data_IF_550643819060
#
_entry.id   IF_550643819060
#
_cell.length_a   1.000
_cell.length_b   1.000
_cell.length_c   1.000
_cell.angle_alpha   90.00
_cell.angle_beta   90.00
_cell.angle_gamma   90.00
#
_symmetry.space_group_name_H-M   'P 1'
#
loop_
_entity.id
_entity.type
_entity.pdbx_description
1 polymer ?
2 non-polymer ?
3 non-polymer ?
4 non-polymer ?
5 non-polymer ?
6 water ?
#
# COMPACT_ATOMS: atom_id res chain seq x y z
N UNK A 1 -21.57 -2.63 17.82
CA UNK A 1 -21.68 -3.56 16.70
C UNK A 1 -22.93 -3.35 15.88
N UNK A 2 -22.81 -3.35 14.52
CA UNK A 2 -23.99 -3.18 13.66
C UNK A 2 -24.18 -4.32 12.65
N UNK A 3 -25.46 -4.68 12.39
CA UNK A 3 -25.86 -5.73 11.46
C UNK A 3 -25.60 -5.30 10.00
N UNK A 4 -25.55 -3.96 9.75
CA UNK A 4 -25.27 -3.37 8.44
C UNK A 4 -23.81 -3.61 8.09
N UNK A 5 -22.89 -3.28 9.02
CA UNK A 5 -21.44 -3.44 8.88
C UNK A 5 -21.07 -4.92 8.64
N UNK A 6 -21.69 -5.81 9.42
CA UNK A 6 -21.58 -7.27 9.39
C UNK A 6 -22.06 -7.82 8.03
N UNK A 7 -23.19 -7.27 7.48
CA UNK A 7 -23.73 -7.69 6.18
C UNK A 7 -22.81 -7.27 5.06
N UNK A 8 -22.19 -6.07 5.19
CA UNK A 8 -21.18 -5.55 4.25
C UNK A 8 -19.93 -6.46 4.30
N UNK A 9 -19.46 -6.82 5.52
CA UNK A 9 -18.32 -7.73 5.73
C UNK A 9 -18.59 -9.10 5.12
N UNK A 10 -19.82 -9.61 5.26
CA UNK A 10 -20.20 -10.88 4.64
C UNK A 10 -20.21 -10.80 3.09
N UNK A 11 -20.69 -9.68 2.53
CA UNK A 11 -20.71 -9.43 1.08
C UNK A 11 -19.25 -9.40 0.54
N UNK A 12 -18.37 -8.57 1.17
CA UNK A 12 -16.95 -8.46 0.82
C UNK A 12 -16.26 -9.83 0.84
N UNK A 13 -16.51 -10.64 1.89
CA UNK A 13 -15.98 -12.00 2.05
C UNK A 13 -16.46 -12.96 0.92
N UNK A 14 -17.76 -12.92 0.57
CA UNK A 14 -18.29 -13.78 -0.51
C UNK A 14 -17.72 -13.39 -1.89
N UNK A 15 -17.47 -12.08 -2.11
CA UNK A 15 -16.90 -11.52 -3.33
C UNK A 15 -15.43 -11.99 -3.45
N UNK A 16 -14.69 -11.90 -2.34
CA UNK A 16 -13.29 -12.29 -2.23
C UNK A 16 -13.10 -13.82 -2.43
N UNK A 17 -13.85 -14.65 -1.66
CA UNK A 17 -13.75 -16.10 -1.65
C UNK A 17 -14.31 -16.88 -2.86
N UNK A 18 -15.30 -16.32 -3.61
CA UNK A 18 -15.91 -17.08 -4.72
C UNK A 18 -14.98 -17.26 -5.94
N UNK A 19 -15.21 -18.35 -6.70
CA UNK A 19 -14.45 -18.80 -7.86
C UNK A 19 -14.22 -17.68 -8.91
N UNK A 20 -12.94 -17.43 -9.20
CA UNK A 20 -12.53 -16.45 -10.18
C UNK A 20 -11.30 -16.96 -10.91
N UNK A 21 -11.32 -16.83 -12.25
CA UNK A 21 -10.24 -17.23 -13.14
C UNK A 21 -9.24 -16.05 -13.32
N UNK A 22 -9.62 -14.86 -12.79
CA UNK A 22 -8.87 -13.59 -12.88
C UNK A 22 -7.39 -13.70 -12.50
N UNK A 23 -7.08 -14.23 -11.29
CA UNK A 23 -5.72 -14.43 -10.78
C UNK A 23 -4.86 -15.29 -11.71
N UNK A 24 -5.51 -16.24 -12.39
CA UNK A 24 -4.89 -17.16 -13.34
C UNK A 24 -4.50 -16.48 -14.63
N UNK A 25 -5.36 -15.54 -15.11
CA UNK A 25 -5.12 -14.71 -16.30
C UNK A 25 -3.88 -13.85 -16.01
N UNK A 26 -3.89 -13.12 -14.86
CA UNK A 26 -2.81 -12.27 -14.34
C UNK A 26 -1.50 -13.05 -14.17
N UNK A 27 -1.54 -14.25 -13.57
CA UNK A 27 -0.36 -15.10 -13.36
C UNK A 27 0.34 -15.41 -14.69
N UNK A 28 -0.46 -15.80 -15.70
CA UNK A 28 0.01 -16.09 -17.06
C UNK A 28 0.80 -14.94 -17.60
N UNK A 29 0.15 -13.76 -17.66
CA UNK A 29 0.70 -12.47 -18.10
C UNK A 29 1.99 -12.10 -17.34
N UNK A 30 1.97 -12.14 -15.97
CA UNK A 30 3.08 -11.80 -15.08
C UNK A 30 4.32 -12.72 -15.30
N UNK A 31 4.10 -14.05 -15.39
CA UNK A 31 5.15 -15.06 -15.56
C UNK A 31 5.91 -14.91 -16.91
N UNK A 32 5.20 -14.40 -17.95
CA UNK A 32 5.78 -14.16 -19.27
C UNK A 32 6.48 -12.83 -19.33
N UNK A 33 5.99 -11.83 -18.54
CA UNK A 33 6.62 -10.51 -18.44
C UNK A 33 7.95 -10.68 -17.71
N UNK A 34 7.96 -11.50 -16.65
CA UNK A 34 9.11 -11.87 -15.81
C UNK A 34 10.17 -12.65 -16.60
N UNK A 35 9.73 -13.53 -17.56
CA UNK A 35 10.60 -14.34 -18.41
C UNK A 35 11.37 -13.44 -19.39
N UNK A 36 10.64 -12.55 -20.08
CA UNK A 36 11.17 -11.57 -21.05
C UNK A 36 12.09 -10.55 -20.35
N UNK A 37 11.88 -10.32 -19.03
CA UNK A 37 12.66 -9.41 -18.19
C UNK A 37 14.02 -10.01 -17.80
N UNK A 38 14.04 -11.32 -17.46
CA UNK A 38 15.23 -12.08 -17.07
C UNK A 38 16.21 -12.31 -18.24
N UNK A 39 15.78 -11.95 -19.48
CA UNK A 39 16.55 -12.01 -20.72
C UNK A 39 17.37 -10.71 -20.89
N UNK A 40 16.91 -9.60 -20.26
CA UNK A 40 17.57 -8.30 -20.26
C UNK A 40 18.69 -8.28 -19.21
N UNK A 41 19.82 -7.61 -19.52
CA UNK A 41 21.02 -7.53 -18.68
C UNK A 41 20.82 -6.85 -17.31
N UNK A 42 20.12 -5.69 -17.29
CA UNK A 42 19.85 -4.91 -16.08
C UNK A 42 18.73 -5.50 -15.20
N UNK A 43 17.77 -6.19 -15.81
CA UNK A 43 16.60 -6.77 -15.13
C UNK A 43 16.68 -8.28 -14.95
N UNK A 44 17.85 -8.88 -15.17
CA UNK A 44 18.12 -10.32 -15.06
C UNK A 44 17.77 -10.89 -13.67
N UNK A 45 18.07 -10.11 -12.62
CA UNK A 45 17.82 -10.52 -11.24
C UNK A 45 16.44 -10.22 -10.70
N UNK A 46 15.50 -9.80 -11.57
CA UNK A 46 14.13 -9.45 -11.18
C UNK A 46 13.35 -10.66 -10.68
N UNK A 47 12.53 -10.40 -9.66
CA UNK A 47 11.69 -11.41 -9.03
C UNK A 47 10.47 -10.82 -8.38
N UNK A 48 9.41 -11.61 -8.28
CA UNK A 48 8.18 -11.20 -7.61
C UNK A 48 8.47 -11.14 -6.12
N UNK A 49 7.96 -10.12 -5.40
CA UNK A 49 8.20 -9.99 -3.97
C UNK A 49 7.86 -11.28 -3.25
N UNK A 50 6.59 -11.73 -3.36
CA UNK A 50 6.11 -12.97 -2.75
C UNK A 50 5.69 -13.99 -3.80
N UNK A 51 6.24 -15.20 -3.72
CA UNK A 51 5.95 -16.27 -4.69
C UNK A 51 5.07 -17.35 -4.08
N UNK A 55 -2.15 -13.07 -5.90
CA UNK A 55 -1.39 -11.82 -5.77
C UNK A 55 -2.09 -10.79 -4.85
N UNK A 56 -1.49 -9.60 -4.67
CA UNK A 56 -2.03 -8.53 -3.79
C UNK A 56 -3.13 -7.67 -4.47
N UNK A 57 -3.93 -6.96 -3.64
CA UNK A 57 -5.06 -6.10 -4.05
C UNK A 57 -5.02 -4.78 -3.29
N UNK A 58 -5.16 -3.63 -3.99
CA UNK A 58 -5.23 -2.31 -3.32
C UNK A 58 -6.68 -2.10 -2.83
N UNK A 59 -7.66 -2.19 -3.76
CA UNK A 59 -9.10 -2.06 -3.50
C UNK A 59 -9.66 -3.38 -2.98
N UNK A 60 -10.37 -3.31 -1.83
CA UNK A 60 -10.98 -4.43 -1.11
C UNK A 60 -12.34 -4.89 -1.76
N UNK A 61 -13.01 -3.98 -2.52
CA UNK A 61 -14.28 -4.24 -3.18
C UNK A 61 -14.15 -4.86 -4.57
N UNK A 62 -13.14 -4.40 -5.36
CA UNK A 62 -12.91 -4.87 -6.72
C UNK A 62 -11.97 -6.10 -6.78
N UNK A 63 -12.51 -7.31 -7.07
CA UNK A 63 -11.64 -8.49 -7.16
C UNK A 63 -10.92 -8.63 -8.51
N UNK A 64 -11.23 -7.74 -9.46
CA UNK A 64 -10.60 -7.72 -10.78
C UNK A 64 -9.39 -6.78 -10.85
N UNK A 65 -9.16 -5.95 -9.80
CA UNK A 65 -8.02 -5.05 -9.72
C UNK A 65 -6.91 -5.69 -8.85
N UNK A 66 -5.73 -5.90 -9.44
CA UNK A 66 -4.57 -6.56 -8.85
C UNK A 66 -3.39 -5.62 -8.67
N UNK A 67 -2.41 -6.03 -7.82
CA UNK A 67 -1.26 -5.19 -7.45
C UNK A 67 -0.01 -6.08 -7.24
N UNK A 68 1.02 -5.95 -8.11
CA UNK A 68 2.22 -6.81 -8.03
C UNK A 68 3.53 -6.02 -7.96
N UNK A 69 4.51 -6.62 -7.29
CA UNK A 69 5.83 -6.00 -7.22
C UNK A 69 6.90 -6.92 -7.78
N UNK A 70 7.72 -6.34 -8.65
CA UNK A 70 8.91 -6.90 -9.28
C UNK A 70 10.07 -6.20 -8.55
N UNK A 71 10.89 -6.96 -7.83
CA UNK A 71 12.01 -6.44 -7.04
C UNK A 71 13.42 -6.92 -7.55
N UNK A 72 14.43 -6.07 -7.32
CA UNK A 72 15.84 -6.24 -7.66
C UNK A 72 16.62 -6.13 -6.34
N UNK A 73 17.38 -7.16 -5.95
CA UNK A 73 18.20 -7.09 -4.74
C UNK A 73 19.34 -6.15 -5.07
N UNK A 74 19.58 -5.12 -4.22
CA UNK A 74 20.67 -4.18 -4.46
C UNK A 74 21.65 -4.21 -3.27
N UNK A 75 22.60 -5.19 -3.27
CA UNK A 75 23.58 -5.26 -2.16
C UNK A 75 24.58 -4.11 -2.20
N UNK A 76 25.12 -3.75 -1.02
CA UNK A 76 26.11 -2.68 -0.82
C UNK A 76 25.57 -1.32 -1.35
N UNK A 77 24.29 -1.04 -1.03
CA UNK A 77 23.62 0.19 -1.45
C UNK A 77 24.09 1.40 -0.60
N UNK A 78 24.23 2.57 -1.24
CA UNK A 78 24.58 3.81 -0.55
C UNK A 78 23.35 4.72 -0.78
N UNK A 79 22.69 5.18 0.30
CA UNK A 79 21.51 6.05 0.16
C UNK A 79 21.85 7.46 0.62
N UNK A 80 21.29 8.47 -0.05
CA UNK A 80 21.44 9.88 0.33
C UNK A 80 20.07 10.55 0.32
N UNK A 81 19.62 10.99 1.50
CA UNK A 81 18.35 11.69 1.70
C UNK A 81 18.25 12.95 0.85
N UNK A 82 17.18 13.06 0.07
CA UNK A 82 16.91 14.18 -0.80
C UNK A 82 16.12 15.25 -0.07
N UNK A 83 16.59 16.51 -0.16
CA UNK A 83 15.98 17.76 0.35
C UNK A 83 15.32 17.63 1.76
N UNK A 84 15.94 16.83 2.68
CA UNK A 84 15.47 16.60 4.05
C UNK A 84 14.00 16.04 4.10
N UNK A 85 13.60 15.24 3.07
CA UNK A 85 12.23 14.71 2.90
C UNK A 85 11.95 13.50 3.77
N UNK A 86 13.01 12.91 4.35
CA UNK A 86 12.99 11.75 5.27
C UNK A 86 12.60 10.44 4.62
N UNK A 87 11.78 10.46 3.56
CA UNK A 87 11.28 9.28 2.84
C UNK A 87 11.85 9.14 1.44
N UNK A 88 12.43 10.25 0.87
CA UNK A 88 12.95 10.25 -0.50
C UNK A 88 14.50 10.29 -0.51
N UNK A 89 15.12 9.42 -1.32
CA UNK A 89 16.57 9.21 -1.37
C UNK A 89 17.13 9.03 -2.77
N UNK A 90 18.39 9.43 -2.92
CA UNK A 90 19.19 9.20 -4.10
C UNK A 90 19.82 7.81 -3.87
N UNK A 91 20.02 7.05 -4.96
CA UNK A 91 20.65 5.74 -4.81
C UNK A 91 22.05 5.80 -5.42
N UNK A 92 23.08 5.58 -4.58
CA UNK A 92 24.49 5.57 -4.98
C UNK A 92 25.14 4.19 -4.70
N UNK A 93 26.32 3.94 -5.30
CA UNK A 93 27.10 2.71 -5.13
C UNK A 93 28.54 3.06 -4.77
N UNK A 99 31.66 -4.86 -12.97
CA UNK A 99 30.81 -4.23 -11.99
C UNK A 99 29.41 -4.84 -12.00
N UNK A 100 28.58 -4.46 -11.01
CA UNK A 100 27.19 -4.87 -10.77
C UNK A 100 26.25 -4.69 -12.00
N UNK A 101 25.07 -5.36 -12.06
CA UNK A 101 24.21 -5.23 -13.26
C UNK A 101 23.49 -3.89 -13.44
N UNK A 102 23.58 -2.96 -12.47
CA UNK A 102 22.86 -1.68 -12.56
C UNK A 102 23.75 -0.48 -12.89
N UNK A 103 24.95 -0.72 -13.43
CA UNK A 103 25.86 0.37 -13.79
C UNK A 103 25.42 1.14 -15.05
N UNK A 104 24.62 0.49 -15.92
CA UNK A 104 24.06 1.02 -17.18
C UNK A 104 23.13 2.24 -16.94
N UNK A 105 22.46 2.31 -15.77
CA UNK A 105 21.52 3.38 -15.43
C UNK A 105 22.12 4.51 -14.57
N UNK A 106 23.44 4.45 -14.33
CA UNK A 106 24.14 5.47 -13.54
C UNK A 106 24.33 6.76 -14.30
N UNK A 107 24.36 7.87 -13.55
CA UNK A 107 24.65 9.23 -14.00
C UNK A 107 25.57 9.75 -12.90
N UNK A 108 26.87 9.50 -13.08
CA UNK A 108 27.89 9.82 -12.07
C UNK A 108 27.85 8.74 -11.02
N UNK A 109 27.45 9.09 -9.78
CA UNK A 109 27.28 8.12 -8.68
C UNK A 109 25.82 7.69 -8.56
N UNK A 110 24.89 8.62 -8.83
CA UNK A 110 23.43 8.47 -8.70
C UNK A 110 22.81 7.52 -9.75
N UNK A 111 21.97 6.58 -9.28
CA UNK A 111 21.20 5.62 -10.09
C UNK A 111 19.90 6.31 -10.56
N UNK A 112 19.71 6.37 -11.89
CA UNK A 112 18.54 7.00 -12.51
C UNK A 112 17.33 6.05 -12.48
N UNK A 113 16.20 6.55 -11.94
CA UNK A 113 14.91 5.86 -11.80
C UNK A 113 14.12 5.98 -13.09
N UNK A 114 14.16 7.18 -13.73
CA UNK A 114 13.47 7.50 -15.00
C UNK A 114 13.97 6.67 -16.16
N UNK A 115 15.31 6.42 -16.20
CA UNK A 115 15.96 5.62 -17.23
C UNK A 115 15.66 4.15 -17.00
N UNK A 116 15.60 3.73 -15.72
CA UNK A 116 15.29 2.34 -15.33
C UNK A 116 13.86 2.02 -15.72
N UNK A 117 12.92 2.93 -15.41
CA UNK A 117 11.50 2.84 -15.73
C UNK A 117 11.25 2.85 -17.22
N UNK A 118 11.99 3.70 -18.01
CA UNK A 118 11.87 3.78 -19.47
C UNK A 118 12.14 2.42 -20.12
N UNK A 119 13.17 1.69 -19.62
CA UNK A 119 13.55 0.36 -20.11
C UNK A 119 12.48 -0.68 -19.68
N UNK A 120 11.98 -0.55 -18.44
CA UNK A 120 10.95 -1.40 -17.84
C UNK A 120 9.65 -1.32 -18.65
N UNK A 121 9.15 -0.08 -18.89
CA UNK A 121 7.93 0.19 -19.66
C UNK A 121 8.07 -0.30 -21.11
N UNK A 122 9.27 -0.12 -21.72
CA UNK A 122 9.64 -0.53 -23.08
C UNK A 122 9.50 -2.04 -23.27
N UNK A 123 10.08 -2.85 -22.34
CA UNK A 123 10.04 -4.33 -22.39
C UNK A 123 8.60 -4.88 -22.16
N UNK A 124 7.80 -4.24 -21.30
CA UNK A 124 6.43 -4.67 -21.02
C UNK A 124 5.51 -4.37 -22.21
N UNK A 125 5.58 -3.14 -22.78
CA UNK A 125 4.81 -2.72 -23.96
C UNK A 125 5.11 -3.65 -25.14
N UNK A 126 6.39 -4.10 -25.25
CA UNK A 126 6.87 -5.02 -26.27
C UNK A 126 6.29 -6.42 -26.05
N UNK A 127 6.24 -6.90 -24.79
CA UNK A 127 5.72 -8.21 -24.44
C UNK A 127 4.19 -8.27 -24.51
N UNK A 128 3.52 -7.09 -24.44
CA UNK A 128 2.06 -6.96 -24.57
C UNK A 128 1.62 -7.32 -26.02
N UNK A 129 2.48 -7.00 -27.02
CA UNK A 129 2.27 -7.30 -28.44
C UNK A 129 2.65 -8.76 -28.76
N UNK A 130 3.59 -9.33 -27.97
CA UNK A 130 4.11 -10.70 -28.09
C UNK A 130 3.03 -11.72 -27.69
N UNK A 131 2.33 -11.48 -26.57
CA UNK A 131 1.31 -12.40 -26.08
C UNK A 131 0.00 -12.19 -26.86
N UNK A 132 -0.18 -12.99 -27.92
CA UNK A 132 -1.38 -12.99 -28.77
C UNK A 132 -2.47 -13.82 -28.09
N UNK A 133 -2.07 -14.69 -27.14
CA UNK A 133 -2.94 -15.58 -26.35
C UNK A 133 -3.83 -14.77 -25.42
N UNK A 136 -4.98 -7.60 -23.57
CA UNK A 136 -4.02 -7.07 -22.62
C UNK A 136 -3.54 -5.68 -23.11
N UNK A 137 -4.28 -4.63 -22.72
CA UNK A 137 -3.98 -3.25 -23.10
C UNK A 137 -3.17 -2.54 -22.00
N UNK A 138 -1.96 -2.08 -22.35
CA UNK A 138 -1.07 -1.40 -21.42
C UNK A 138 -1.33 0.11 -21.32
N UNK A 139 -1.67 0.57 -20.10
CA UNK A 139 -1.85 1.99 -19.85
C UNK A 139 -0.50 2.53 -19.36
N UNK A 140 0.15 3.35 -20.20
CA UNK A 140 1.46 3.96 -19.90
C UNK A 140 1.24 5.27 -19.10
N UNK A 141 0.47 5.15 -18.00
CA UNK A 141 0.09 6.25 -17.09
C UNK A 141 1.30 6.74 -16.29
N UNK A 142 1.63 8.04 -16.46
CA UNK A 142 2.77 8.72 -15.85
C UNK A 142 2.79 8.67 -14.33
N UNK A 143 3.93 8.23 -13.81
CA UNK A 143 4.22 8.02 -12.41
C UNK A 143 5.09 6.79 -12.29
N UNK A 144 6.08 6.84 -11.41
CA UNK A 144 7.02 5.75 -11.18
C UNK A 144 6.46 4.60 -10.35
N UNK A 145 5.51 4.88 -9.47
CA UNK A 145 4.90 3.86 -8.60
C UNK A 145 3.37 4.04 -8.51
N UNK A 146 2.59 3.13 -9.18
CA UNK A 146 3.05 1.98 -9.97
C UNK A 146 3.60 2.41 -11.33
N UNK A 147 4.67 1.72 -11.77
CA UNK A 147 5.30 1.95 -13.06
C UNK A 147 4.30 1.75 -14.20
N UNK A 148 3.49 0.66 -14.14
CA UNK A 148 2.54 0.35 -15.21
C UNK A 148 1.22 -0.25 -14.70
N UNK A 149 0.13 -0.02 -15.44
CA UNK A 149 -1.19 -0.56 -15.17
C UNK A 149 -1.73 -1.23 -16.43
N UNK A 150 -1.84 -2.56 -16.39
CA UNK A 150 -2.36 -3.29 -17.55
C UNK A 150 -3.84 -3.54 -17.37
N UNK A 151 -4.58 -3.55 -18.46
CA UNK A 151 -5.99 -3.88 -18.39
C UNK A 151 -6.22 -5.13 -19.23
N UNK A 152 -6.02 -6.31 -18.59
CA UNK A 152 -6.17 -7.62 -19.23
C UNK A 152 -7.66 -7.81 -19.56
N UNK A 153 -7.93 -7.97 -20.88
CA UNK A 153 -9.26 -8.08 -21.49
C UNK A 153 -10.03 -6.75 -21.32
N UNK A 154 -11.24 -6.79 -20.69
CA UNK A 154 -12.09 -5.60 -20.50
C UNK A 154 -12.60 -5.45 -19.05
N UNK A 155 -12.06 -6.27 -18.11
CA UNK A 155 -12.47 -6.26 -16.70
C UNK A 155 -11.30 -6.26 -15.72
N UNK A 156 -10.22 -6.99 -16.02
CA UNK A 156 -9.07 -7.13 -15.12
C UNK A 156 -8.06 -5.96 -15.25
N UNK A 157 -7.55 -5.45 -14.09
CA UNK A 157 -6.59 -4.35 -13.98
C UNK A 157 -5.38 -4.76 -13.12
N UNK A 158 -4.14 -4.65 -13.64
CA UNK A 158 -2.94 -5.07 -12.88
C UNK A 158 -1.93 -3.95 -12.74
N UNK A 159 -1.59 -3.56 -11.49
CA UNK A 159 -0.55 -2.56 -11.22
C UNK A 159 0.79 -3.26 -11.03
N UNK A 160 1.80 -2.81 -11.71
CA UNK A 160 3.13 -3.40 -11.59
C UNK A 160 4.04 -2.29 -11.11
N UNK A 161 4.70 -2.56 -9.97
CA UNK A 161 5.66 -1.69 -9.30
C UNK A 161 7.01 -2.39 -9.40
N UNK A 162 8.03 -1.60 -9.75
CA UNK A 162 9.44 -1.97 -9.79
C UNK A 162 10.04 -1.42 -8.50
N UNK A 163 10.76 -2.26 -7.75
CA UNK A 163 11.33 -1.86 -6.46
C UNK A 163 12.73 -2.42 -6.26
N UNK A 164 13.55 -1.70 -5.49
CA UNK A 164 14.88 -2.17 -5.14
C UNK A 164 14.79 -2.70 -3.73
N UNK A 165 15.48 -3.82 -3.45
CA UNK A 165 15.46 -4.44 -2.14
C UNK A 165 16.81 -4.33 -1.45
N UNK A 166 16.79 -3.96 -0.16
CA UNK A 166 18.00 -3.80 0.62
C UNK A 166 17.87 -4.58 1.90
N UNK A 167 18.89 -5.41 2.20
CA UNK A 167 18.94 -6.23 3.41
C UNK A 167 19.77 -5.57 4.53
N UNK A 168 20.06 -4.26 4.37
CA UNK A 168 20.78 -3.53 5.41
C UNK A 168 19.78 -2.92 6.38
N UNK A 169 20.24 -2.51 7.57
CA UNK A 169 19.39 -1.90 8.58
C UNK A 169 18.61 -0.71 7.99
N UNK A 170 17.39 -0.50 8.49
CA UNK A 170 16.49 0.52 8.01
C UNK A 170 17.09 1.93 8.22
N UNK A 171 16.85 2.90 7.29
CA UNK A 171 17.45 4.24 7.44
C UNK A 171 17.07 4.92 8.76
N UNK A 172 17.90 5.90 9.21
CA UNK A 172 17.75 6.65 10.48
C UNK A 172 16.36 7.26 10.67
N UNK A 173 15.72 7.74 9.58
CA UNK A 173 14.40 8.37 9.60
C UNK A 173 13.31 7.41 10.12
N UNK A 174 13.60 6.10 10.16
CA UNK A 174 12.68 5.08 10.67
C UNK A 174 12.92 4.72 12.17
N UNK A 175 14.00 5.25 12.79
CA UNK A 175 14.36 4.94 14.19
C UNK A 175 13.17 5.02 15.19
N UNK A 176 12.29 6.05 15.07
CA UNK A 176 11.12 6.20 15.93
C UNK A 176 9.83 5.66 15.30
N UNK A 177 9.90 5.03 14.11
CA UNK A 177 8.72 4.51 13.45
C UNK A 177 8.32 3.13 13.95
N UNK A 178 7.25 2.55 13.39
CA UNK A 178 6.72 1.23 13.80
C UNK A 178 6.57 1.19 15.32
N UNK A 179 5.88 2.17 15.88
CA UNK A 179 5.66 2.34 17.33
C UNK A 179 4.68 1.27 17.86
N UNK A 180 5.09 0.02 17.82
CA UNK A 180 4.30 -1.15 18.21
C UNK A 180 4.72 -1.81 19.55
N UNK A 181 5.76 -1.29 20.23
CA UNK A 181 6.30 -1.92 21.45
C UNK A 181 5.26 -2.06 22.56
N UNK A 182 4.25 -1.21 22.65
CA UNK A 182 3.26 -1.39 23.73
C UNK A 182 2.06 -2.29 23.31
N UNK A 183 2.02 -2.70 22.04
CA UNK A 183 0.94 -3.52 21.47
C UNK A 183 1.46 -4.92 21.09
N UNK A 184 2.45 -4.98 20.20
CA UNK A 184 2.98 -6.25 19.70
C UNK A 184 4.26 -6.71 20.41
N UNK A 185 4.89 -5.80 21.17
CA UNK A 185 6.11 -5.94 21.99
C UNK A 185 7.33 -5.44 21.26
N UNK A 186 8.34 -5.08 22.03
CA UNK A 186 9.64 -4.60 21.59
C UNK A 186 10.39 -5.76 20.93
N UNK A 187 10.12 -7.01 21.39
CA UNK A 187 10.64 -8.28 20.87
C UNK A 187 10.22 -8.42 19.40
N UNK A 188 8.93 -8.24 19.09
CA UNK A 188 8.40 -8.28 17.73
C UNK A 188 8.92 -7.06 16.90
N UNK A 189 8.93 -5.83 17.49
CA UNK A 189 9.43 -4.64 16.79
C UNK A 189 10.84 -4.90 16.29
N UNK A 190 11.72 -5.45 17.16
CA UNK A 190 13.10 -5.83 16.85
C UNK A 190 13.20 -6.90 15.75
N UNK A 191 12.37 -7.99 15.76
CA UNK A 191 12.40 -9.03 14.70
C UNK A 191 11.99 -8.38 13.34
N UNK A 192 10.94 -7.55 13.32
CA UNK A 192 10.46 -6.91 12.08
C UNK A 192 11.49 -5.99 11.43
N UNK A 193 12.25 -5.24 12.28
CA UNK A 193 13.28 -4.31 11.83
C UNK A 193 14.46 -5.01 11.16
N UNK A 194 14.59 -6.34 11.38
CA UNK A 194 15.61 -7.19 10.77
C UNK A 194 15.17 -7.62 9.35
N UNK A 195 13.92 -7.34 8.99
CA UNK A 195 13.39 -7.66 7.66
C UNK A 195 13.97 -6.65 6.63
N UNK A 196 13.93 -6.96 5.31
CA UNK A 196 14.47 -5.99 4.33
C UNK A 196 13.57 -4.76 4.18
N UNK A 197 14.02 -3.78 3.38
CA UNK A 197 13.23 -2.61 3.05
C UNK A 197 13.29 -2.39 1.55
N UNK A 198 12.31 -1.67 1.03
CA UNK A 198 12.23 -1.41 -0.39
C UNK A 198 12.33 0.06 -0.75
N UNK A 199 12.73 0.33 -2.00
CA UNK A 199 12.84 1.66 -2.61
C UNK A 199 12.11 1.63 -3.94
N UNK A 200 11.06 2.46 -4.06
CA UNK A 200 10.24 2.55 -5.27
C UNK A 200 10.51 3.89 -6.01
N UNK A 201 10.54 3.95 -7.36
CA UNK A 201 10.73 5.25 -8.03
C UNK A 201 9.52 6.15 -7.77
N UNK A 202 9.78 7.31 -7.15
CA UNK A 202 8.73 8.30 -6.82
C UNK A 202 9.32 9.67 -6.61
N UNK A 203 8.51 10.72 -6.90
CA UNK A 203 8.86 12.12 -6.68
C UNK A 203 8.20 12.66 -5.41
N UNK A 204 8.94 13.50 -4.66
CA UNK A 204 8.52 14.12 -3.41
C UNK A 204 7.46 15.19 -3.65
N UNK A 210 9.46 18.13 -9.53
CA UNK A 210 9.06 16.76 -9.83
C UNK A 210 10.01 16.11 -10.86
N UNK A 211 11.28 16.58 -10.96
CA UNK A 211 12.23 16.04 -11.93
C UNK A 211 13.64 15.79 -11.34
N UNK A 212 13.72 14.82 -10.41
CA UNK A 212 14.93 14.35 -9.71
C UNK A 212 14.90 12.80 -9.69
N UNK A 213 16.08 12.15 -9.62
CA UNK A 213 16.22 10.68 -9.63
C UNK A 213 16.14 10.09 -8.21
N UNK A 214 14.95 10.27 -7.58
CA UNK A 214 14.61 9.88 -6.21
C UNK A 214 13.72 8.62 -6.09
N UNK A 215 13.89 7.93 -4.97
CA UNK A 215 13.23 6.69 -4.63
C UNK A 215 12.65 6.84 -3.24
N UNK A 216 11.38 6.45 -3.09
CA UNK A 216 10.68 6.49 -1.81
C UNK A 216 10.91 5.18 -1.04
N UNK A 217 11.11 5.27 0.31
CA UNK A 217 11.24 4.05 1.14
C UNK A 217 9.84 3.41 1.28
N UNK A 218 9.76 2.09 1.03
CA UNK A 218 8.55 1.29 1.13
C UNK A 218 8.71 0.14 2.13
N UNK A 219 7.71 -0.01 3.04
CA UNK A 219 7.64 -1.07 4.05
C UNK A 219 6.29 -1.78 3.91
N UNK A 220 5.69 -1.75 2.69
CA UNK A 220 4.38 -2.33 2.44
C UNK A 220 4.30 -3.81 2.80
N UNK A 221 5.43 -4.53 2.67
CA UNK A 221 5.57 -5.97 2.98
C UNK A 221 5.36 -6.30 4.49
N UNK A 222 5.51 -5.33 5.39
CA UNK A 222 5.36 -5.49 6.86
C UNK A 222 3.91 -5.64 7.27
N UNK A 223 2.97 -5.11 6.46
CA UNK A 223 1.56 -5.18 6.76
C UNK A 223 1.01 -6.60 6.99
N UNK A 224 1.28 -7.56 6.08
CA UNK A 224 0.73 -8.93 6.18
C UNK A 224 1.29 -9.64 7.42
N UNK A 225 2.52 -9.31 7.80
CA UNK A 225 3.26 -9.82 8.96
C UNK A 225 2.51 -9.43 10.26
N UNK A 226 2.03 -8.21 10.33
CA UNK A 226 1.30 -7.73 11.47
C UNK A 226 -0.15 -8.19 11.38
N UNK A 227 -0.80 -8.07 10.21
CA UNK A 227 -2.20 -8.48 10.10
C UNK A 227 -2.44 -9.96 10.47
N UNK A 228 -1.49 -10.84 10.17
CA UNK A 228 -1.61 -12.27 10.50
C UNK A 228 -1.17 -12.62 11.95
N UNK A 229 -0.79 -11.61 12.76
CA UNK A 229 -0.35 -11.78 14.15
C UNK A 229 -0.50 -10.42 14.79
N UNK A 230 -1.75 -9.97 14.87
CA UNK A 230 -2.10 -8.60 15.22
C UNK A 230 -2.51 -8.33 16.66
N UNK A 231 -2.60 -9.34 17.48
CA UNK A 231 -3.07 -9.13 18.85
C UNK A 231 -1.97 -8.94 19.86
N UNK A 232 -2.31 -8.42 21.02
CA UNK A 232 -1.40 -8.34 22.15
C UNK A 232 -1.28 -9.80 22.65
N UNK A 233 -2.44 -10.53 22.70
CA UNK A 233 -2.41 -11.95 23.02
C UNK A 233 -1.91 -12.76 21.81
N UNK A 234 -0.97 -13.70 22.05
CA UNK A 234 -0.42 -14.58 21.01
C UNK A 234 -1.57 -15.44 20.41
N UNK A 235 -2.64 -15.61 21.18
CA UNK A 235 -3.80 -16.40 20.78
C UNK A 235 -4.95 -15.53 20.20
N UNK A 236 -4.73 -14.22 19.91
CA UNK A 236 -5.80 -13.38 19.30
C UNK A 236 -6.33 -14.02 18.02
N UNK A 237 -7.68 -14.15 17.96
CA UNK A 237 -8.47 -14.75 16.88
C UNK A 237 -8.19 -16.26 16.65
N UNK A 238 -7.51 -16.94 17.61
CA UNK A 238 -7.19 -18.37 17.54
C UNK A 238 -8.25 -19.24 18.18
N UNK A 239 -9.24 -18.63 18.86
CA UNK A 239 -10.35 -19.31 19.53
C UNK A 239 -11.62 -18.45 19.64
N UNK A 240 -12.71 -19.05 20.17
CA UNK A 240 -14.04 -18.45 20.38
C UNK A 240 -14.02 -17.26 21.34
N UNK A 241 -13.26 -17.37 22.46
CA UNK A 241 -13.18 -16.34 23.51
C UNK A 241 -12.26 -15.16 23.17
N UNK A 242 -11.51 -15.25 22.06
CA UNK A 242 -10.53 -14.20 21.71
C UNK A 242 -10.66 -13.63 20.29
N UNK A 243 -11.88 -13.58 19.77
CA UNK A 243 -12.16 -13.05 18.43
C UNK A 243 -12.25 -11.51 18.46
N UNK A 244 -11.29 -10.84 17.75
CA UNK A 244 -11.27 -9.38 17.69
C UNK A 244 -11.85 -8.82 16.35
N UNK A 245 -12.01 -7.49 16.25
CA UNK A 245 -12.58 -6.85 15.06
C UNK A 245 -11.62 -5.90 14.32
N UNK A 246 -10.30 -5.99 14.58
CA UNK A 246 -9.26 -5.19 13.93
C UNK A 246 -9.31 -5.31 12.38
N UNK A 247 -9.21 -6.54 11.83
CA UNK A 247 -9.25 -6.75 10.37
C UNK A 247 -10.56 -6.24 9.76
N UNK A 248 -11.72 -6.50 10.42
CA UNK A 248 -13.06 -6.06 10.04
C UNK A 248 -13.12 -4.55 9.99
N UNK A 249 -12.56 -3.84 11.01
CA UNK A 249 -12.46 -2.38 11.04
C UNK A 249 -11.64 -1.86 9.88
N UNK A 250 -10.44 -2.46 9.64
CA UNK A 250 -9.59 -2.08 8.52
C UNK A 250 -10.32 -2.22 7.18
N UNK A 251 -11.03 -3.34 6.97
CA UNK A 251 -11.83 -3.62 5.75
C UNK A 251 -12.94 -2.57 5.50
N UNK A 252 -13.71 -2.20 6.55
CA UNK A 252 -14.79 -1.21 6.49
C UNK A 252 -14.25 0.19 6.17
N UNK A 253 -13.10 0.58 6.76
CA UNK A 253 -12.40 1.85 6.55
C UNK A 253 -11.96 1.99 5.11
N UNK A 254 -11.42 0.90 4.57
CA UNK A 254 -11.00 0.79 3.19
C UNK A 254 -12.23 0.87 2.25
N UNK A 255 -13.32 0.14 2.57
CA UNK A 255 -14.52 0.15 1.72
C UNK A 255 -15.18 1.51 1.72
N UNK A 256 -15.21 2.19 2.88
CA UNK A 256 -15.71 3.55 3.05
C UNK A 256 -15.04 4.50 2.06
N UNK A 257 -13.69 4.49 1.97
CA UNK A 257 -12.94 5.37 1.07
C UNK A 257 -13.14 5.01 -0.38
N UNK A 258 -13.08 3.72 -0.73
CA UNK A 258 -13.30 3.21 -2.08
C UNK A 258 -14.66 3.68 -2.64
N UNK A 259 -15.74 3.48 -1.86
CA UNK A 259 -17.12 3.85 -2.21
C UNK A 259 -17.30 5.37 -2.34
N UNK A 260 -16.56 6.15 -1.51
CA UNK A 260 -16.60 7.62 -1.54
C UNK A 260 -15.86 8.10 -2.76
N UNK A 261 -14.71 7.46 -3.10
CA UNK A 261 -13.91 7.79 -4.28
C UNK A 261 -14.71 7.53 -5.57
N UNK A 262 -15.44 6.39 -5.61
CA UNK A 262 -16.32 5.94 -6.68
C UNK A 262 -17.52 6.90 -6.76
N UNK A 263 -18.03 7.35 -5.60
CA UNK A 263 -19.15 8.29 -5.53
C UNK A 263 -18.78 9.68 -6.07
N UNK A 264 -17.52 10.11 -5.89
CA UNK A 264 -17.09 11.44 -6.35
C UNK A 264 -15.94 11.41 -7.36
N UNK A 265 -15.85 10.35 -8.17
CA UNK A 265 -14.84 10.16 -9.23
C UNK A 265 -14.86 11.28 -10.30
N UNK A 266 -16.06 11.83 -10.63
CA UNK A 266 -16.23 12.92 -11.62
C UNK A 266 -15.62 14.28 -11.20
N UNK A 267 -15.45 14.50 -9.88
CA UNK A 267 -14.78 15.69 -9.36
C UNK A 267 -13.35 15.22 -9.08
N UNK A 268 -12.42 16.13 -8.77
CA UNK A 268 -11.01 15.72 -8.56
C UNK A 268 -10.59 15.70 -7.07
N UNK A 269 -11.52 16.08 -6.18
CA UNK A 269 -11.32 16.30 -4.75
C UNK A 269 -10.80 15.10 -3.95
N UNK A 270 -11.11 13.86 -4.37
CA UNK A 270 -10.65 12.67 -3.63
C UNK A 270 -9.59 11.85 -4.37
N UNK A 271 -9.02 12.41 -5.47
CA UNK A 271 -8.01 11.72 -6.30
C UNK A 271 -6.68 11.37 -5.56
N UNK A 272 -6.24 12.22 -4.62
CA UNK A 272 -4.99 12.02 -3.86
C UNK A 272 -5.12 11.03 -2.69
N UNK A 273 -6.36 10.71 -2.26
CA UNK A 273 -6.55 9.76 -1.15
C UNK A 273 -6.54 8.36 -1.64
N UNK A 274 -5.90 7.49 -0.88
CA UNK A 274 -5.74 6.07 -1.19
C UNK A 274 -5.96 5.23 0.06
N UNK A 275 -6.09 3.91 -0.13
CA UNK A 275 -6.23 2.95 0.96
C UNK A 275 -4.99 3.00 1.88
N UNK A 276 -3.83 3.45 1.35
CA UNK A 276 -2.60 3.63 2.11
C UNK A 276 -2.85 4.59 3.29
N UNK A 277 -3.57 5.71 3.03
CA UNK A 277 -3.93 6.70 4.07
C UNK A 277 -4.82 6.08 5.16
N UNK A 278 -5.80 5.27 4.74
CA UNK A 278 -6.75 4.56 5.60
C UNK A 278 -5.98 3.55 6.48
N UNK A 279 -5.03 2.80 5.87
CA UNK A 279 -4.22 1.80 6.56
C UNK A 279 -3.35 2.42 7.61
N UNK A 280 -2.60 3.49 7.26
CA UNK A 280 -1.73 4.26 8.15
C UNK A 280 -2.55 4.74 9.38
N UNK A 281 -3.74 5.37 9.15
CA UNK A 281 -4.60 5.85 10.23
C UNK A 281 -5.12 4.70 11.10
N UNK A 282 -5.52 3.57 10.47
CA UNK A 282 -5.96 2.38 11.19
C UNK A 282 -4.85 1.85 12.12
N UNK A 283 -3.61 1.73 11.63
CA UNK A 283 -2.50 1.24 12.44
C UNK A 283 -2.12 2.19 13.56
N UNK A 284 -2.36 3.51 13.40
CA UNK A 284 -2.15 4.50 14.48
C UNK A 284 -3.18 4.29 15.61
N UNK A 285 -4.41 3.80 15.27
CA UNK A 285 -5.50 3.49 16.22
C UNK A 285 -5.12 2.18 16.95
N UNK A 286 -4.42 1.28 16.28
CA UNK A 286 -3.90 0.02 16.88
C UNK A 286 -2.86 0.32 17.99
N UNK A 287 -2.01 1.32 17.79
CA UNK A 287 -1.00 1.79 18.74
C UNK A 287 -1.71 2.49 19.94
N UNK A 288 -2.73 3.30 19.63
CA UNK A 288 -3.55 4.01 20.61
C UNK A 288 -4.35 3.03 21.46
N UNK A 289 -4.85 1.93 20.87
CA UNK A 289 -5.68 0.91 21.51
C UNK A 289 -4.93 -0.41 21.48
N UNK A 290 -3.89 -0.63 22.34
CA UNK A 290 -3.10 -1.86 22.24
C UNK A 290 -3.74 -3.16 22.74
N UNK A 291 -4.69 -3.05 23.69
CA UNK A 291 -5.35 -4.19 24.30
C UNK A 291 -6.39 -4.79 23.38
N UNK A 292 -6.44 -6.13 23.33
CA UNK A 292 -7.41 -6.89 22.55
C UNK A 292 -8.85 -6.63 23.00
N UNK A 293 -9.04 -6.18 24.27
CA UNK A 293 -10.32 -5.82 24.88
C UNK A 293 -10.88 -4.54 24.25
N UNK A 294 -10.00 -3.68 23.68
CA UNK A 294 -10.38 -2.44 23.00
C UNK A 294 -10.85 -2.75 21.56
N UNK A 295 -10.87 -4.06 21.19
CA UNK A 295 -11.21 -4.58 19.85
C UNK A 295 -12.13 -5.82 19.86
N UNK A 296 -12.96 -5.99 20.87
CA UNK A 296 -13.92 -7.09 20.95
C UNK A 296 -14.87 -7.06 19.73
N UNK A 297 -15.12 -8.23 19.10
CA UNK A 297 -15.99 -8.40 17.92
C UNK A 297 -17.41 -7.86 18.16
N UNK A 298 -17.89 -7.96 19.42
CA UNK A 298 -19.22 -7.49 19.84
C UNK A 298 -19.31 -5.94 19.74
N UNK A 299 -18.15 -5.26 19.89
CA UNK A 299 -18.05 -3.80 19.85
C UNK A 299 -17.64 -3.25 18.48
N UNK A 300 -17.81 -4.06 17.40
CA UNK A 300 -17.52 -3.72 16.01
C UNK A 300 -17.92 -2.27 15.61
N UNK A 301 -19.15 -1.87 15.93
CA UNK A 301 -19.75 -0.56 15.65
C UNK A 301 -19.00 0.60 16.27
N UNK A 302 -18.63 0.47 17.55
CA UNK A 302 -17.86 1.42 18.35
C UNK A 302 -16.42 1.51 17.85
N UNK A 303 -15.77 0.36 17.57
CA UNK A 303 -14.37 0.28 17.07
C UNK A 303 -14.21 0.96 15.72
N UNK A 304 -15.17 0.68 14.80
CA UNK A 304 -15.20 1.28 13.48
C UNK A 304 -15.36 2.77 13.61
N UNK A 305 -16.21 3.21 14.56
CA UNK A 305 -16.39 4.63 14.80
C UNK A 305 -15.14 5.34 15.38
N UNK A 306 -14.36 4.66 16.24
CA UNK A 306 -13.08 5.17 16.78
C UNK A 306 -12.09 5.33 15.60
N UNK A 307 -12.24 4.48 14.55
CA UNK A 307 -11.40 4.47 13.35
C UNK A 307 -11.81 5.63 12.47
N UNK A 308 -13.12 5.80 12.26
CA UNK A 308 -13.74 6.88 11.50
C UNK A 308 -13.39 8.25 12.18
N UNK A 309 -13.54 8.36 13.52
CA UNK A 309 -13.22 9.56 14.30
C UNK A 309 -11.74 9.95 14.16
N UNK A 310 -10.83 8.99 14.33
CA UNK A 310 -9.39 9.23 14.21
C UNK A 310 -8.97 9.72 12.80
N UNK A 311 -9.49 9.10 11.71
CA UNK A 311 -9.22 9.52 10.33
C UNK A 311 -9.76 10.94 10.06
N UNK A 312 -10.93 11.29 10.65
CA UNK A 312 -11.55 12.60 10.51
C UNK A 312 -10.70 13.67 11.21
N UNK A 313 -10.13 13.32 12.39
CA UNK A 313 -9.25 14.19 13.18
C UNK A 313 -7.99 14.44 12.38
N UNK A 314 -7.49 13.40 11.65
CA UNK A 314 -6.30 13.47 10.79
C UNK A 314 -6.48 14.47 9.66
N UNK A 315 -7.62 14.41 8.98
CA UNK A 315 -7.98 15.31 7.91
C UNK A 315 -8.12 16.73 8.44
N UNK A 316 -8.91 16.93 9.52
CA UNK A 316 -9.15 18.22 10.18
C UNK A 316 -7.88 18.93 10.67
N UNK A 317 -6.87 18.18 11.09
CA UNK A 317 -5.62 18.73 11.62
C UNK A 317 -4.49 18.73 10.56
N UNK A 318 -4.75 18.13 9.38
CA UNK A 318 -3.78 17.98 8.28
C UNK A 318 -2.54 17.24 8.77
N UNK A 319 -2.75 16.16 9.56
CA UNK A 319 -1.69 15.36 10.17
C UNK A 319 -1.99 13.88 10.10
N UNK A 320 -1.16 13.15 9.36
CA UNK A 320 -1.20 11.71 9.25
C UNK A 320 0.21 11.27 8.97
N UNK A 321 0.90 10.86 10.03
CA UNK A 321 2.31 10.45 9.94
C UNK A 321 2.47 9.12 9.27
N UNK A 322 3.52 9.01 8.46
CA UNK A 322 3.91 7.75 7.87
C UNK A 322 4.22 6.88 9.10
N UNK A 323 3.63 5.66 9.17
CA UNK A 323 3.74 4.73 10.30
C UNK A 323 5.20 4.34 10.60
N UNK A 324 6.08 4.45 9.58
CA UNK A 324 7.49 4.07 9.62
C UNK A 324 8.45 5.23 9.73
N UNK A 325 8.02 6.43 9.25
CA UNK A 325 8.83 7.65 9.16
C UNK A 325 8.02 8.76 9.80
N UNK A 326 8.10 8.90 11.14
CA UNK A 326 7.27 9.90 11.86
C UNK A 326 7.31 11.35 11.37
N UNK A 327 8.44 11.79 10.77
CA UNK A 327 8.57 13.16 10.29
C UNK A 327 8.05 13.34 8.86
N UNK A 328 7.45 12.29 8.30
CA UNK A 328 6.87 12.35 6.98
C UNK A 328 5.36 12.43 7.13
N UNK A 329 4.78 13.62 6.84
CA UNK A 329 3.35 13.89 6.98
C UNK A 329 2.65 13.62 5.65
N UNK A 330 1.87 12.54 5.60
CA UNK A 330 1.12 12.14 4.40
C UNK A 330 0.00 13.17 4.08
N UNK A 331 -0.48 13.91 5.11
CA UNK A 331 -1.54 14.90 5.03
C UNK A 331 -1.04 16.34 5.09
N UNK A 332 0.23 16.62 4.71
CA UNK A 332 0.69 18.01 4.71
C UNK A 332 0.04 18.82 3.57
N UNK A 333 -0.12 20.15 3.76
CA UNK A 333 -0.71 21.05 2.76
C UNK A 333 0.01 20.96 1.39
N UNK A 334 1.34 20.66 1.38
CA UNK A 334 2.16 20.51 0.17
C UNK A 334 1.85 19.21 -0.60
N UNK A 335 1.33 18.18 0.09
CA UNK A 335 0.97 16.92 -0.58
C UNK A 335 -0.53 16.89 -0.97
N UNK A 336 -1.39 17.33 -0.04
CA UNK A 336 -2.84 17.39 -0.20
C UNK A 336 -3.31 18.77 0.25
N UNK A 337 -4.09 19.44 -0.59
CA UNK A 337 -4.63 20.77 -0.31
C UNK A 337 -5.75 20.68 0.75
N UNK A 338 -5.91 21.78 1.50
CA UNK A 338 -6.90 21.97 2.57
C UNK A 338 -8.30 21.68 2.05
N UNK A 339 -8.63 22.23 0.86
CA UNK A 339 -9.92 22.09 0.18
C UNK A 339 -10.28 20.64 0.01
N UNK A 340 -9.33 19.83 -0.51
CA UNK A 340 -9.48 18.37 -0.71
C UNK A 340 -9.78 17.63 0.60
N UNK A 341 -9.06 17.97 1.69
CA UNK A 341 -9.25 17.34 3.01
C UNK A 341 -10.60 17.74 3.61
N UNK A 342 -10.99 19.01 3.49
CA UNK A 342 -12.29 19.49 4.00
C UNK A 342 -13.46 18.82 3.27
N UNK A 343 -13.33 18.62 1.93
CA UNK A 343 -14.31 17.93 1.09
C UNK A 343 -14.51 16.46 1.62
N UNK A 344 -13.43 15.71 1.86
CA UNK A 344 -13.49 14.34 2.42
C UNK A 344 -14.07 14.34 3.85
N UNK A 345 -13.63 15.29 4.71
CA UNK A 345 -14.14 15.49 6.07
C UNK A 345 -15.68 15.64 6.06
N UNK A 346 -16.21 16.46 5.13
CA UNK A 346 -17.64 16.68 4.97
C UNK A 346 -18.32 15.40 4.47
N UNK A 347 -17.73 14.71 3.47
CA UNK A 347 -18.31 13.48 2.93
C UNK A 347 -18.44 12.37 3.98
N UNK A 348 -17.35 12.08 4.77
CA UNK A 348 -17.35 11.07 5.85
C UNK A 348 -18.35 11.43 6.94
N UNK A 349 -18.38 12.72 7.36
CA UNK A 349 -19.32 13.23 8.37
C UNK A 349 -20.78 12.97 7.95
N UNK A 350 -21.09 13.16 6.64
CA UNK A 350 -22.42 12.86 6.08
C UNK A 350 -22.68 11.34 6.19
N UNK A 351 -21.68 10.50 5.88
CA UNK A 351 -21.81 9.05 5.96
C UNK A 351 -22.06 8.56 7.38
N UNK A 352 -21.32 9.07 8.38
CA UNK A 352 -21.56 8.67 9.77
C UNK A 352 -22.86 9.29 10.34
N UNK A 353 -23.37 10.37 9.71
CA UNK A 353 -24.63 11.01 10.12
C UNK A 353 -25.81 10.68 9.16
N UNK A 354 -25.77 9.47 8.53
CA UNK A 354 -26.82 8.96 7.63
C UNK A 354 -26.78 7.42 7.53
N UNK A 355 -26.24 6.77 8.58
CA UNK A 355 -26.07 5.32 8.75
C UNK A 355 -25.23 4.65 7.63
N UNK A 356 -24.21 5.37 7.10
CA UNK A 356 -23.30 5.02 6.01
C UNK A 356 -24.05 4.60 4.71
N UNK A 357 -24.60 5.56 3.89
CA UNK A 357 -25.36 5.16 2.69
C UNK A 357 -24.59 4.36 1.63
N UNK A 358 -23.25 4.30 1.73
CA UNK A 358 -22.38 3.54 0.83
C UNK A 358 -22.39 2.04 1.14
N UNK A 359 -22.76 1.72 2.39
CA UNK A 359 -22.84 0.36 2.90
C UNK A 359 -24.25 -0.23 2.68
N UNK A 360 -25.02 0.36 1.75
CA UNK A 360 -26.36 -0.05 1.35
C UNK A 360 -26.32 -1.26 0.40
N UNK A 361 -27.52 -1.85 0.09
CA UNK A 361 -27.72 -3.00 -0.79
C UNK A 361 -29.18 -3.40 -0.86
X LIG B 1 -7.61 -10.83 16.52
X LIG C 1 2.32 -5.10 -4.73
X LIG C 1 2.51 -6.44 -4.37
X LIG C 1 4.22 -5.77 -2.83
X LIG C 1 0.95 0.72 0.52
X LIG C 1 2.42 0.87 2.13
X LIG C 1 1.29 0.19 2.58
X LIG C 1 1.20 -0.25 3.90
X LIG C 1 2.26 -0.04 4.78
X LIG C 1 2.14 -0.46 6.21
X LIG C 1 1.51 0.33 7.18
X LIG C 1 1.44 -0.06 8.51
X LIG C 1 2.02 -1.26 8.92
X LIG C 1 1.95 -1.70 10.36
X LIG C 1 2.66 -2.04 7.96
X LIG C 1 0.38 0.83 -0.85
X LIG C 1 3.47 -6.76 -3.42
X LIG C 1 4.03 -4.44 -3.20
X LIG C 1 2.74 -1.65 6.63
X LIG C 1 0.65 0.16 -3.17
X LIG C 1 3.38 0.68 4.34
X LIG C 1 3.51 1.08 3.01
X LIG C 1 4.77 1.80 2.59
X LIG C 1 1.62 -0.59 -4.11
X LIG C 1 1.93 -2.22 -2.28
X LIG C 1 0.93 -1.44 -1.48
X LIG C 1 2.84 -2.64 -4.51
X LIG C 1 3.08 -4.09 -4.15
X LIG C 1 2.21 1.11 0.79
X LIG C 1 0.37 0.13 1.54
X LIG C 1 1.08 -0.03 -1.78
X LIG C 1 1.74 -2.02 -3.75
X LIG C 1 4.84 2.16 1.38
X LIG C 1 5.66 2.00 3.44
X LIG C 1 0.73 1.81 6.73
X LIG D 1 -7.41 -6.85 6.30
X LIG E 1 3.82 -9.80 -5.71
X LIG F 1 4.83 0.61 -2.51
X LIG G 1 -8.98 3.38 -2.54
X LIG H 1 -2.76 -9.69 27.09
X LIG I 1 13.09 -2.44 19.10
X LIG J 1 2.97 9.27 -0.01
X LIG K 1 -2.75 2.55 -2.07
X LIG L 1 -12.38 -8.75 1.82
#
# INVERSE_FOLDING_TARGET
GASKLRAVLEKLKLSRDDISTAAGMVKGVVDHLLLRLKCDSAFRGVGLLNTGSYYEHVKISAPNEFDVMFKLEVPRIQLEEYSNTRAYYFVKFKRNPKENPLSQFLEGEILSASKMLSKFRKIIKEEINDIKDTDVIMKRKRGGSPAVTLLISEKISVDITLALESKSSWPASTQEGLRIQNWLSAKVRKQLRLKPFYLVPKHAKEGNGFQEETWRLSFSHIEKEILNNHGKSKTCCENKEEKCCRKDCLKLMKYLLEQLKERFKDKKHLDKFSSYHVKTAFFHVCTQNPQDSQWDRKDLGLCFDNCVTYFLQCLRTEKLENYFIPEFNLFSSNLIDKRSKEFLTKQIEYERNNEFPVFDEF
ZN ZN
YU6 C10 C11 C13 C15 C17 C18 C20 C21 C22 C23 C25 C26 C27 C28 C1 C12 C14 C29 C3 C30 C31 C32 C4 C6 C7 C8 C9 N16 N19 N2 N5 O33 O34 CL24
IOD I
IOD I
IOD I
IOD I
IOD I
IOD I
IOD I
CL CL
CL CL
#
